data_IF_524225919167
#
_entry.id   IF_524225919167
#
_cell.length_a   1.000
_cell.length_b   1.000
_cell.length_c   1.000
_cell.angle_alpha   90.00
_cell.angle_beta   90.00
_cell.angle_gamma   90.00
#
_symmetry.space_group_name_H-M   'P 1'
#
loop_
_entity.id
_entity.type
_entity.pdbx_description
1 polymer ?
#
# COMPACT_ATOMS: atom_id res chain seq x y z
N UNK A 1 -2.55 -5.42 -20.05
CA UNK A 1 -2.46 -4.56 -18.50
C UNK A 1 -3.87 -3.82 -18.48
N UNK A 2 -4.44 -4.83 -17.67
CA UNK A 2 -5.93 -4.09 -17.69
C UNK A 2 -6.11 -3.48 -15.96
N UNK A 3 -5.80 -2.21 -15.72
CA UNK A 3 -6.12 -1.39 -14.96
C UNK A 3 -7.17 -1.45 -14.49
N UNK A 4 -7.84 -2.10 -13.38
CA UNK A 4 -9.08 -2.12 -12.53
C UNK A 4 -8.40 -0.99 -11.28
N UNK A 5 -9.70 -0.33 -12.06
CA UNK A 5 -10.00 0.99 -11.26
C UNK A 5 -10.44 1.06 -9.64
N UNK A 6 -9.15 0.63 -9.29
CA UNK A 6 -9.93 1.00 -7.34
C UNK A 6 -9.92 2.16 -7.20
N UNK A 7 -11.06 2.26 -6.92
CA UNK A 7 -12.11 3.77 -6.54
C UNK A 7 -11.56 3.32 -4.65
N UNK A 8 -11.45 4.83 -4.47
CA UNK A 8 -11.68 4.92 -3.19
C UNK A 8 -13.32 4.60 -2.85
N UNK A 9 -13.74 4.16 -1.90
CA UNK A 9 -14.92 3.78 -1.08
C UNK A 9 -16.02 5.12 -1.78
N UNK A 10 -15.73 6.01 -1.03
CA UNK A 10 -16.55 7.73 -1.55
C UNK A 10 -16.53 7.65 -3.09
N UNK A 11 -15.63 7.31 -3.80
CA UNK A 11 -15.95 7.70 -4.81
C UNK A 11 -17.08 6.73 -5.85
N UNK A 12 -16.70 5.16 -5.13
CA UNK A 12 -17.75 4.23 -5.73
C UNK A 12 -19.08 4.30 -5.68
N UNK A 13 -19.25 4.93 -4.40
CA UNK A 13 -20.33 5.80 -3.70
C UNK A 13 -21.65 6.90 -4.28
N UNK A 14 -20.90 7.44 -5.16
CA UNK A 14 -21.52 9.19 -5.44
C UNK A 14 -20.56 10.64 -4.96
N UNK A 15 -19.29 10.10 -4.41
CA UNK A 15 -18.61 11.34 -4.07
C UNK A 15 -17.59 11.76 -4.98
N UNK A 16 -17.66 13.78 -5.04
CA UNK A 16 -16.69 14.10 -6.13
C UNK A 16 -15.27 13.89 -5.52
N UNK A 17 -14.10 13.68 -6.81
CA UNK A 17 -12.98 13.74 -6.72
C UNK A 17 -12.23 14.86 -5.35
N UNK A 18 -11.08 14.18 -4.65
CA UNK A 18 -11.02 14.48 -3.43
C UNK A 18 -9.41 14.24 -3.38
N UNK A 19 -8.73 15.25 -2.64
CA UNK A 19 -7.56 14.86 -2.04
C UNK A 19 -7.08 13.84 -1.10
N UNK A 20 -8.31 13.17 -0.47
CA UNK A 20 -8.62 11.88 0.20
C UNK A 20 -8.39 10.58 -0.91
N UNK A 21 -8.97 11.12 -2.06
CA UNK A 21 -9.33 9.78 -3.25
C UNK A 21 -8.07 10.13 -3.58
N UNK A 22 -7.06 10.47 -4.01
CA UNK A 22 -5.38 10.46 -4.35
C UNK A 22 -4.81 10.04 -3.41
N UNK A 23 -4.59 10.27 -2.17
CA UNK A 23 -4.06 9.39 -1.45
C UNK A 23 -3.97 8.22 -1.25
N UNK A 24 -5.91 7.51 -1.48
CA UNK A 24 -6.10 6.48 -1.88
C UNK A 24 -5.49 5.49 -2.52
N UNK A 25 -5.66 6.41 -4.20
CA UNK A 25 -5.19 5.62 -5.19
C UNK A 25 -3.48 5.45 -5.20
N UNK A 26 -2.79 6.40 -4.25
CA UNK A 26 -1.25 6.83 -4.13
C UNK A 26 -1.32 5.29 -3.35
N UNK A 27 -1.91 4.64 -2.30
CA UNK A 27 -1.51 3.95 -1.46
C UNK A 27 -2.14 2.62 -2.51
N UNK A 28 -2.91 2.44 -2.72
CA UNK A 28 -3.15 1.34 -3.87
C UNK A 28 -1.77 1.18 -4.86
N UNK A 29 -1.29 1.99 -5.45
CA UNK A 29 -0.35 2.25 -6.69
C UNK A 29 1.16 1.74 -5.67
N UNK A 30 1.09 2.50 -4.18
CA UNK A 30 2.43 1.90 -3.62
C UNK A 30 2.37 0.33 -3.56
N UNK A 31 1.34 -0.01 -2.67
CA UNK A 31 1.24 -1.45 -2.45
C UNK A 31 1.38 -2.41 -3.33
N UNK A 32 0.88 -2.11 -4.61
CA UNK A 32 0.84 -2.68 -6.05
C UNK A 32 2.16 -3.00 -6.53
N UNK A 33 3.19 -1.99 -6.48
CA UNK A 33 4.55 -1.70 -6.96
C UNK A 33 5.40 -2.66 -5.62
N UNK A 34 4.65 -3.00 -4.78
CA UNK A 34 5.64 -3.68 -3.81
C UNK A 34 4.98 -4.91 -3.65
N UNK A 35 4.39 -5.26 -4.36
CA UNK A 35 3.48 -6.50 -4.51
C UNK A 35 3.76 -7.40 -5.57
N UNK A 36 4.04 -6.42 -6.90
CA UNK A 36 4.73 -6.77 -8.86
C UNK A 36 4.83 -8.50 -8.52
N UNK A 37 5.37 -9.20 -7.58
CA UNK A 37 5.88 -10.73 -8.36
C UNK A 37 5.20 -10.64 -9.29
N UNK A 38 5.83 -10.66 -10.35
CA UNK A 38 5.50 -10.93 -11.85
C UNK A 38 4.83 -12.15 -12.60
N UNK A 39 3.88 -12.91 -12.07
CA UNK A 39 3.46 -13.94 -12.36
C UNK A 39 2.20 -14.07 -11.51
N UNK A 40 1.14 -12.83 -11.92
CA UNK A 40 -0.21 -12.87 -11.16
C UNK A 40 -1.23 -13.72 -11.44
N UNK A 41 -0.83 -15.13 -11.44
CA UNK A 41 -2.00 -16.14 -11.39
C UNK A 41 -2.79 -15.96 -10.05
N UNK A 42 -2.59 -15.46 -8.91
CA UNK A 42 -3.44 -15.50 -7.79
C UNK A 42 -3.97 -15.23 -7.31
N UNK A 43 -4.39 -13.98 -8.18
CA UNK A 43 -5.88 -12.62 -7.85
C UNK A 43 -6.64 -13.46 -8.71
N UNK A 44 -6.51 -14.48 -9.98
CA UNK A 44 -7.54 -14.63 -10.82
C UNK A 44 -8.31 -16.00 -10.02
N UNK A 45 -8.05 -16.74 -8.89
CA UNK A 45 -8.36 -18.02 -7.77
C UNK A 45 -9.32 -17.37 -6.97
N UNK A 46 -9.50 -16.38 -6.09
CA UNK A 46 -10.26 -15.77 -5.45
C UNK A 46 -11.14 -14.00 -5.81
N UNK A 47 -11.69 -13.33 -6.37
CA UNK A 47 -12.18 -12.18 -6.45
C UNK A 47 -12.29 -11.57 -5.17
N UNK A 48 -12.37 -12.21 -4.45
CA UNK A 48 -13.24 -11.49 -3.03
C UNK A 48 -11.48 -11.10 -2.52
N UNK A 49 -10.66 -11.87 -2.44
CA UNK A 49 -9.29 -11.48 -1.61
C UNK A 49 -8.78 -9.55 -2.29
N UNK A 50 -9.32 -8.96 -2.15
CA UNK A 50 -8.78 -7.73 -2.89
C UNK A 50 -7.30 -7.69 -2.37
N UNK A 51 -6.00 -6.77 -2.91
CA UNK A 51 -5.05 -7.13 -2.77
C UNK A 51 -4.84 -6.16 -1.14
N UNK A 52 -5.21 -5.55 -1.09
CA UNK A 52 -5.80 -4.56 0.34
C UNK A 52 -5.70 -5.61 1.39
N UNK A 53 -6.66 -6.31 1.51
CA UNK A 53 -7.38 -7.45 2.20
C UNK A 53 -6.40 -8.47 2.74
N UNK A 54 -5.33 -9.16 1.56
CA UNK A 54 -3.98 -9.90 1.41
C UNK A 54 -2.77 -9.27 1.87
N UNK A 55 -2.56 -8.31 1.94
CA UNK A 55 -1.24 -7.51 2.19
C UNK A 55 -1.71 -6.88 3.84
N UNK A 56 -3.02 -6.75 4.37
CA UNK A 56 -3.75 -6.28 5.71
C UNK A 56 -3.13 -7.65 6.35
N UNK A 57 -3.72 -8.80 5.58
CA UNK A 57 -3.38 -10.13 7.13
C UNK A 57 -2.20 -10.45 6.88
N UNK A 58 -1.25 -10.28 5.96
CA UNK A 58 0.06 -10.43 6.18
C UNK A 58 0.82 -9.45 6.97
N UNK A 59 0.45 -8.16 6.75
CA UNK A 59 0.44 -7.31 7.90
C UNK A 59 0.42 -7.78 9.34
N UNK A 60 -0.80 -8.49 9.51
CA UNK A 60 -1.16 -8.44 11.03
C UNK A 60 -0.64 -10.03 11.70
N UNK A 61 0.15 -10.95 10.58
CA UNK A 61 0.82 -12.18 10.73
C UNK A 61 2.14 -11.82 10.97
N UNK A 62 2.75 -10.45 11.21
CA UNK A 62 3.89 -10.13 10.61
C UNK A 62 4.88 -11.21 9.57
N UNK A 63 4.19 -11.04 8.47
CA UNK A 63 4.80 -12.07 7.03
C UNK A 63 4.75 -10.76 5.83
N UNK A 64 4.42 -9.84 5.93
CA UNK A 64 4.42 -8.65 5.27
C UNK A 64 5.41 -8.55 4.04
N UNK A 65 6.89 -9.27 4.35
CA UNK A 65 7.76 -8.90 3.50
C UNK A 65 7.85 -10.62 2.54
N UNK A 66 6.68 -11.39 3.12
CA UNK A 66 6.31 -12.46 1.91
C UNK A 66 6.27 -12.07 0.70
N UNK A 67 5.05 -11.08 0.51
CA UNK A 67 4.67 -10.31 -0.81
C UNK A 67 4.93 -9.90 -1.81
N UNK A 68 6.29 -9.38 -1.02
CA UNK A 68 7.48 -8.30 -1.88
C UNK A 68 8.39 -8.96 -3.13
N UNK A 69 8.26 -8.52 -4.09
CA UNK A 69 8.73 -8.23 -5.39
C UNK A 69 10.27 -8.86 -4.81
N UNK A 70 11.19 -10.10 -5.37
CA UNK A 70 11.93 -10.68 -5.05
C UNK A 70 13.35 -9.13 -5.25
N UNK A 71 13.18 -8.72 -6.69
CA UNK A 71 13.59 -7.79 -6.77
C UNK A 71 14.09 -6.00 -6.62
N UNK A 72 12.85 -6.33 -5.45
CA UNK A 72 12.97 -4.98 -4.51
C UNK A 72 13.31 -5.77 -3.06
N UNK A 73 13.14 -6.52 -2.85
CA UNK A 73 13.45 -7.15 -1.61
C UNK A 73 15.20 -6.82 -1.37
N UNK A 74 15.96 -7.57 -2.76
CA UNK A 74 17.43 -7.52 -2.41
C UNK A 74 18.13 -6.64 -2.54
N UNK A 75 16.97 -5.20 -3.24
CA UNK A 75 17.46 -3.65 -3.18
C UNK A 75 17.22 -3.07 -2.02
N UNK A 76 16.16 -2.89 -1.08
CA UNK A 76 16.10 -1.93 0.09
C UNK A 76 15.99 -2.93 1.51
N UNK A 77 16.34 -2.34 2.52
CA UNK A 77 16.30 -2.88 3.98
C UNK A 77 14.85 -2.88 3.99
N UNK A 78 14.58 -4.39 4.69
CA UNK A 78 13.80 -4.95 5.11
C UNK A 78 12.95 -3.93 5.82
N UNK A 79 13.34 -3.49 6.73
CA UNK A 79 12.36 -1.65 7.51
C UNK A 79 11.96 -0.62 6.94
N UNK A 80 12.68 -0.44 5.68
CA UNK A 80 11.90 0.38 4.73
C UNK A 80 10.99 0.07 3.85
N UNK A 81 11.33 -1.21 3.50
CA UNK A 81 9.93 -1.96 2.98
C UNK A 81 8.42 -1.84 4.07
N UNK A 82 8.75 -2.50 5.09
CA UNK A 82 7.98 -2.59 5.90
C UNK A 82 7.25 -1.04 6.17
N UNK A 83 8.16 -0.12 5.96
CA UNK A 83 7.12 1.04 6.34
C UNK A 83 6.46 1.59 5.21
N UNK A 84 7.36 1.18 4.28
CA UNK A 84 6.04 1.36 2.70
C UNK A 84 5.36 0.70 2.55
N UNK A 85 4.82 -0.48 3.16
CA UNK A 85 3.94 -1.28 3.37
C UNK A 85 3.16 -0.55 4.46
N UNK A 86 2.97 -0.44 5.60
CA UNK A 86 2.86 0.69 6.97
C UNK A 86 1.53 2.30 5.80
N UNK A 87 2.39 2.99 5.51
CA UNK A 87 2.18 3.98 4.90
C UNK A 87 1.35 3.64 3.78
N UNK A 88 1.33 2.59 2.81
CA UNK A 88 0.31 1.98 1.97
C UNK A 88 -0.92 1.78 2.56
N UNK A 89 -1.14 0.71 3.73
CA UNK A 89 -2.31 0.26 4.51
C UNK A 89 -3.16 1.75 5.06
N UNK A 90 -2.32 2.51 5.53
CA UNK A 90 -2.84 4.03 6.15
C UNK A 90 -3.50 4.86 4.76
N UNK A 91 -3.01 4.98 3.45
CA UNK A 91 -3.43 5.40 2.70
C UNK A 91 -4.79 5.20 1.74
N UNK A 92 -5.11 3.49 1.80
CA UNK A 92 -6.06 2.42 1.89
C UNK A 92 -7.41 2.12 2.95
N UNK A 93 -6.98 3.20 4.09
CA UNK A 93 -8.21 3.04 5.24
C UNK A 93 -9.35 3.43 4.54
N UNK A 94 -10.59 2.63 4.87
CA UNK A 94 -11.74 2.98 4.19
C UNK A 94 -12.44 4.29 4.67
N UNK A 95 -12.14 4.67 5.48
CA UNK A 95 -12.73 5.94 6.03
C UNK A 95 -11.63 7.09 5.40
N UNK A 96 -12.04 8.00 4.98
CA UNK A 96 -10.99 9.07 4.23
C UNK A 96 -11.02 9.98 5.42
N UNK A 97 -11.28 10.00 6.68
CA UNK A 97 -11.00 10.67 7.74
C UNK A 97 -9.28 10.26 8.77
N UNK A 98 -9.77 8.57 8.23
CA UNK A 98 -8.62 7.69 8.81
C UNK A 98 -6.86 8.24 7.77
N UNK A 99 -7.23 8.21 6.86
CA UNK A 99 -5.93 8.58 5.75
C UNK A 99 -4.97 9.74 6.03
N UNK A 100 -4.05 9.42 5.93
CA UNK A 100 -2.93 10.83 6.60
C UNK A 100 -2.90 11.88 5.57
N UNK A 101 -2.63 12.75 5.31
CA UNK A 101 -2.04 13.70 4.48
C UNK A 101 -1.15 13.57 3.28
N UNK A 102 -1.18 13.74 2.01
CA UNK A 102 0.13 13.26 1.48
C UNK A 102 1.34 13.94 1.82
N UNK A 103 1.42 15.50 2.49
CA UNK A 103 2.78 15.31 3.15
C UNK A 103 2.82 14.88 4.24
N UNK A 104 2.01 13.97 4.65
CA UNK A 104 2.43 13.36 6.19
C UNK A 104 2.69 11.96 5.73
N UNK A 105 2.22 11.59 4.53
CA UNK A 105 2.52 10.22 3.81
C UNK A 105 4.23 10.34 3.74
N UNK A 106 4.24 11.28 2.40
CA UNK A 106 5.31 11.25 1.52
C UNK A 106 6.64 11.78 3.10
N UNK A 107 6.57 12.35 4.08
CA UNK A 107 7.47 12.47 5.15
C UNK A 107 7.47 11.02 5.51
N UNK A 108 6.04 10.51 5.88
CA UNK A 108 6.75 9.21 6.53
C UNK A 108 7.68 7.89 6.08
N UNK A 109 7.66 8.52 4.47
CA UNK A 109 8.00 6.97 3.67
C UNK A 109 9.66 7.75 3.62
N UNK A 110 9.74 9.26 3.57
CA UNK A 110 11.60 10.09 3.37
C UNK A 110 12.17 9.98 4.85
N UNK A 111 11.48 9.98 5.93
CA UNK A 111 12.07 10.00 7.30
C UNK A 111 12.92 8.79 7.54
N UNK A 112 14.29 8.72 6.80
CA UNK A 112 15.53 7.85 7.63
C UNK A 112 15.20 8.33 9.48
N UNK A 113 14.67 7.08 9.72
CA UNK A 113 15.55 7.29 11.40
C UNK A 113 16.76 7.07 11.58
N UNK A 114 17.64 8.27 11.54
CA UNK A 114 19.02 8.60 11.65
C UNK A 114 18.77 7.89 13.16
N UNK A 115 19.63 6.74 13.53
CA UNK A 115 19.61 6.48 14.65
C UNK A 115 20.66 7.28 15.46
N UNK A 116 20.10 8.42 16.45
CA UNK A 116 20.30 8.43 17.07
C UNK A 116 21.43 8.16 17.94
N UNK A 117 22.65 8.30 17.70
CA UNK A 117 23.85 7.53 18.33
C UNK A 117 25.13 8.11 17.51
N UNK A 118 24.94 9.45 17.10
CA UNK A 118 25.87 10.47 17.47
C UNK A 118 26.12 11.12 18.24
#
# INVERSE_FOLDING_TARGET
>A
MKIQVVMSPEYAMQGPFSIKSDVFSFGVLLLKILSDKKNNEYFDDDPSMNLIGHVWELWKEDKVLEIVDSTIADNYVAHEISRCIQVGLLCVQESALDRPTMTSAIFTLGNEKKNAYT
#
